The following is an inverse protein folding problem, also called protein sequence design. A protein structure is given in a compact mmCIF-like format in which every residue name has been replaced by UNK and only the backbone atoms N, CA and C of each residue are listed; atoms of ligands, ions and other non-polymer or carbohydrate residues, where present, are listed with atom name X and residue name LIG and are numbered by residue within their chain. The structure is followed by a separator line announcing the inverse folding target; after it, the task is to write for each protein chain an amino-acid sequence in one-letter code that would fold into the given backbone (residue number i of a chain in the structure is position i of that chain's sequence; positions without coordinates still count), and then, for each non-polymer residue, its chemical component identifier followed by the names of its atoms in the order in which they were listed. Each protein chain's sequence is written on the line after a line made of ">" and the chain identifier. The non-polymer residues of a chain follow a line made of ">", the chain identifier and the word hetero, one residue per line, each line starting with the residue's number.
data_IF_975166999775
#
_entry.id   IF_975166999775
#
_cell.length_a   1.000
_cell.length_b   1.000
_cell.length_c   1.000
_cell.angle_alpha   90.00
_cell.angle_beta   90.00
_cell.angle_gamma   90.00
#
_symmetry.space_group_name_H-M   'P 1'
#
loop_
_entity.id
_entity.type
_entity.pdbx_description
1 polymer ?
#
# COMPACT_ATOMS: atom_id res chain seq x y z
N UNK A 1 1.91 -8.77 -7.29
CA UNK A 1 2.10 -10.17 -8.37
C UNK A 1 0.96 -10.32 -8.93
N UNK A 2 0.01 -10.74 -8.20
CA UNK A 2 -1.35 -11.73 -8.61
C UNK A 2 -2.00 -10.84 -9.47
N UNK A 3 -2.59 -10.05 -9.43
CA UNK A 3 -3.13 -8.80 -10.25
C UNK A 3 -2.78 -8.69 -11.41
N UNK A 4 -1.67 -8.19 -12.14
CA UNK A 4 -1.28 -8.73 -13.07
C UNK A 4 -0.96 -10.08 -14.16
N UNK A 5 -0.94 -11.16 -13.28
CA UNK A 5 -0.70 -12.52 -14.08
C UNK A 5 -2.86 -12.82 -13.71
N UNK A 6 -3.20 -12.46 -13.16
CA UNK A 6 -5.11 -12.47 -13.09
C UNK A 6 -5.39 -12.16 -14.98
N UNK A 7 -5.05 -10.83 -14.55
CA UNK A 7 -5.38 -9.91 -15.80
C UNK A 7 -5.28 -10.82 -17.38
N UNK A 8 -3.56 -10.62 -17.66
CA UNK A 8 -3.19 -11.50 -18.77
C UNK A 8 -3.56 -12.85 -18.55
N UNK A 9 -3.56 -13.75 -17.75
CA UNK A 9 -4.56 -15.04 -18.23
C UNK A 9 -5.45 -15.01 -18.45
N UNK A 10 -6.51 -13.74 -18.51
CA UNK A 10 -8.42 -13.72 -18.56
C UNK A 10 -7.65 -13.10 -19.92
N UNK A 11 -7.43 -12.54 -20.72
CA UNK A 11 -6.71 -11.33 -21.31
C UNK A 11 -6.40 -12.65 -22.53
N UNK A 12 -5.85 -13.36 -22.66
CA UNK A 12 -5.45 -14.78 -22.95
C UNK A 12 -6.67 -15.62 -23.07
N UNK A 13 -7.46 -16.07 -22.06
CA UNK A 13 -8.67 -16.80 -22.47
C UNK A 13 -9.77 -16.61 -23.28
N UNK A 14 -9.79 -14.57 -23.10
CA UNK A 14 -10.86 -13.67 -24.49
C UNK A 14 -9.83 -13.76 -25.76
N UNK A 15 -8.85 -14.26 -25.97
CA UNK A 15 -8.53 -14.73 -27.54
C UNK A 15 -7.57 -13.26 -27.90
N UNK A 16 -6.96 -12.43 -26.53
CA UNK A 16 -6.76 -10.83 -26.61
C UNK A 16 -4.85 -11.07 -27.00
N UNK A 17 -4.23 -10.46 -27.36
CA UNK A 17 -2.60 -10.25 -27.80
C UNK A 17 -2.06 -9.44 -26.60
N UNK A 18 -1.37 -10.07 -25.48
CA UNK A 18 -0.26 -8.79 -24.56
C UNK A 18 0.51 -8.56 -24.92
N UNK A 19 0.76 -6.85 -24.73
CA UNK A 19 1.82 -6.45 -24.92
C UNK A 19 2.39 -5.73 -23.82
N UNK A 20 3.29 -6.33 -22.98
CA UNK A 20 4.17 -5.43 -21.72
C UNK A 20 4.37 -4.43 -21.59
N UNK A 21 4.47 -3.32 -21.39
CA UNK A 21 5.27 -2.04 -21.45
C UNK A 21 5.56 -1.79 -19.95
N UNK A 22 6.31 -2.10 -19.33
CA UNK A 22 6.66 -0.77 -17.86
C UNK A 22 7.50 0.24 -18.17
N UNK A 23 8.12 0.04 -19.40
CA UNK A 23 8.84 1.82 -19.11
C UNK A 23 7.91 3.22 -20.08
N UNK A 24 6.39 2.29 -20.18
CA UNK A 24 5.23 3.49 -21.07
C UNK A 24 6.59 3.87 -22.27
N UNK A 25 7.48 3.33 -22.88
CA UNK A 25 7.92 3.82 -24.31
C UNK A 25 7.14 3.39 -25.54
N UNK A 26 7.03 4.31 -26.54
CA UNK A 26 6.07 4.65 -27.40
C UNK A 26 6.04 3.65 -28.55
N UNK A 27 7.17 2.72 -28.48
CA UNK A 27 7.37 2.02 -29.72
C UNK A 27 5.96 0.66 -29.83
N UNK A 28 5.26 0.97 -31.21
CA UNK A 28 4.82 -0.05 -31.74
C UNK A 28 3.14 0.05 -30.89
N UNK A 29 2.30 0.98 -30.72
CA UNK A 29 0.94 1.17 -30.13
C UNK A 29 -0.21 1.46 -30.93
N UNK A 30 0.06 1.20 -32.20
CA UNK A 30 -0.90 1.67 -33.28
C UNK A 30 -1.96 0.90 -33.55
N UNK A 31 -1.79 -0.62 -33.24
CA UNK A 31 -3.15 -1.16 -33.15
C UNK A 31 -3.32 -1.78 -31.60
N UNK A 32 -3.77 -0.94 -30.78
CA UNK A 32 -3.88 -0.78 -29.47
C UNK A 32 -4.91 -1.16 -29.06
N UNK A 33 -6.01 -2.28 -28.97
CA UNK A 33 -7.31 -2.31 -28.86
C UNK A 33 -7.66 -1.38 -27.26
N UNK A 34 -6.80 -0.95 -26.24
CA UNK A 34 -6.87 -0.85 -24.69
C UNK A 34 -5.93 -1.05 -23.50
N UNK A 35 -5.94 -0.34 -22.72
CA UNK A 35 -4.74 -0.61 -21.93
C UNK A 35 -5.21 -0.90 -20.45
N UNK A 36 -4.54 -1.98 -19.51
CA UNK A 36 -4.33 -2.26 -18.11
C UNK A 36 -3.04 -1.62 -17.72
N UNK A 37 -3.76 0.07 -17.07
CA UNK A 37 -2.57 0.31 -16.33
C UNK A 37 -2.50 0.04 -14.75
N UNK A 38 -1.77 -1.02 -14.22
CA UNK A 38 -1.72 -1.51 -13.21
C UNK A 38 -0.26 -1.03 -12.20
N UNK A 39 -0.87 -0.08 -10.89
CA UNK A 39 0.39 0.53 -10.32
C UNK A 39 -0.35 1.53 -9.52
N UNK A 40 0.70 2.76 -9.10
CA UNK A 40 0.51 4.10 -8.66
C UNK A 40 1.11 4.36 -10.44
N UNK A 41 0.24 5.47 -10.11
CA UNK A 41 0.90 6.64 -11.17
C UNK A 41 0.61 7.74 -10.94
N UNK A 42 1.68 8.97 -11.03
CA UNK A 42 1.57 10.29 -11.03
C UNK A 42 0.88 11.09 -12.29
N UNK A 43 0.69 12.24 -12.13
CA UNK A 43 -0.28 13.23 -12.96
C UNK A 43 0.57 12.88 -14.77
N UNK A 44 2.20 12.73 -14.48
CA UNK A 44 2.22 13.04 -15.82
C UNK A 44 2.63 11.76 -16.45
N UNK A 45 2.44 10.63 -15.66
CA UNK A 45 2.52 9.11 -16.04
C UNK A 45 1.05 8.82 -16.64
N UNK A 46 0.07 9.38 -15.60
CA UNK A 46 -1.56 9.38 -16.53
C UNK A 46 -1.69 10.09 -17.43
N UNK A 47 -1.29 11.41 -17.80
CA UNK A 47 -1.48 11.83 -18.96
C UNK A 47 -0.62 11.00 -20.51
N UNK A 48 0.80 11.04 -20.16
CA UNK A 48 1.57 9.61 -21.04
C UNK A 48 0.56 8.54 -21.36
N UNK A 49 0.17 7.80 -20.48
CA UNK A 49 -0.63 6.49 -20.60
C UNK A 49 -2.08 7.33 -21.58
N UNK A 50 -2.84 8.13 -20.93
CA UNK A 50 -4.04 9.06 -22.11
C UNK A 50 -3.97 9.10 -23.45
N UNK A 51 -2.24 9.61 -23.70
CA UNK A 51 -1.56 9.60 -24.85
C UNK A 51 -1.47 8.52 -26.07
N UNK A 52 -1.36 7.12 -25.01
CA UNK A 52 -0.92 6.18 -26.14
C UNK A 52 -2.52 5.57 -26.29
N UNK A 53 -3.82 5.77 -25.78
CA UNK A 53 -5.15 5.28 -25.72
C UNK A 53 -6.14 6.10 -25.29
N UNK A 54 -6.97 5.63 -26.04
CA UNK A 54 -8.59 6.74 -24.99
C UNK A 54 -9.35 5.74 -24.27
N UNK A 55 -9.06 4.02 -24.51
CA UNK A 55 -9.94 3.13 -24.02
C UNK A 55 -8.78 2.41 -22.57
N UNK A 56 -9.18 3.06 -21.43
CA UNK A 56 -8.08 2.89 -19.90
C UNK A 56 -8.59 2.80 -19.26
N UNK A 57 -7.72 0.99 -18.41
CA UNK A 57 -8.85 0.99 -17.28
C UNK A 57 -7.89 0.94 -15.87
N UNK A 58 -7.67 2.08 -15.08
CA UNK A 58 -6.70 2.50 -13.93
C UNK A 58 -6.73 0.84 -12.75
N UNK A 59 -5.90 0.71 -12.63
CA UNK A 59 -6.00 -0.51 -11.57
C UNK A 59 -4.90 -0.21 -10.21
N UNK A 60 -5.46 0.05 -9.07
CA UNK A 60 -4.41 0.09 -8.05
C UNK A 60 -4.31 1.41 -7.86
N UNK A 61 -4.28 2.54 -8.20
CA UNK A 61 -4.16 3.73 -8.17
C UNK A 61 -4.93 4.51 -6.50
N UNK A 62 -5.94 3.84 -5.69
CA UNK A 62 -6.04 4.18 -4.58
C UNK A 62 -6.69 5.71 -4.52
N UNK A 63 -7.36 6.05 -5.81
CA UNK A 63 -8.05 7.23 -5.81
C UNK A 63 -8.97 6.95 -7.28
N UNK A 64 -9.93 7.23 -7.03
CA UNK A 64 -10.69 7.67 -8.41
C UNK A 64 -9.97 8.68 -9.23
N UNK A 65 -10.38 8.56 -10.65
CA UNK A 65 -9.37 9.26 -11.68
C UNK A 65 -10.78 9.91 -12.61
N UNK A 66 -11.36 11.05 -12.45
CA UNK A 66 -12.45 11.55 -12.82
C UNK A 66 -12.70 11.26 -14.68
N UNK A 67 -11.72 11.54 -15.16
CA UNK A 67 -12.15 10.79 -16.71
C UNK A 67 -11.87 9.18 -16.98
N UNK A 68 -11.81 8.35 -15.84
CA UNK A 68 -11.07 6.65 -15.93
C UNK A 68 -12.36 6.11 -14.98
N UNK A 69 -12.51 4.51 -15.94
CA UNK A 69 -12.66 3.47 -15.04
C UNK A 69 -11.18 3.18 -14.16
N UNK A 70 -11.81 2.77 -12.93
CA UNK A 70 -10.89 2.70 -12.10
C UNK A 70 -11.49 1.16 -11.15
N UNK A 71 -9.82 0.31 -11.03
CA UNK A 71 -10.36 -0.38 -10.18
C UNK A 71 -9.57 -0.35 -9.04
N UNK A 72 -9.99 -0.18 -7.77
CA UNK A 72 -9.26 -0.29 -6.63
C UNK A 72 -10.03 -0.97 -5.34
N UNK A 73 -8.99 -1.76 -4.67
CA UNK A 73 -9.19 -2.08 -3.35
C UNK A 73 -9.94 -1.28 -2.19
N UNK A 74 -10.80 -1.63 -1.31
CA UNK A 74 -11.27 -1.22 -0.41
C UNK A 74 -10.44 -0.76 0.68
N UNK A 75 -9.18 -0.53 0.73
CA UNK A 75 -8.11 0.00 1.63
C UNK A 75 -8.73 0.80 2.94
N UNK A 76 -9.19 1.34 2.97
CA UNK A 76 -10.14 1.96 4.09
C UNK A 76 -10.60 0.72 4.83
N UNK A 77 -11.82 0.22 3.94
CA UNK A 77 -12.60 -0.77 4.87
C UNK A 77 -11.62 -1.99 5.81
N UNK A 78 -10.87 -2.45 4.37
CA UNK A 78 -9.73 -3.32 4.95
C UNK A 78 -8.97 -2.78 6.54
N UNK A 79 -8.37 -1.81 5.92
CA UNK A 79 -7.50 -0.83 7.37
C UNK A 79 -8.65 -1.04 8.62
N UNK A 80 -10.27 -0.71 8.91
CA UNK A 80 -11.06 -0.63 9.61
C UNK A 80 -11.37 -1.84 10.21
N UNK A 81 -11.75 -3.32 9.04
CA UNK A 81 -11.67 -4.21 9.67
C UNK A 81 -10.23 -4.96 10.60
N UNK A 82 -9.33 -4.46 10.03
CA UNK A 82 -8.12 -5.27 10.88
C UNK A 82 -7.83 -4.27 12.40
N UNK A 83 -8.12 -3.14 12.06
CA UNK A 83 -8.06 -2.29 13.14
C UNK A 83 -8.79 -2.65 14.74
N UNK A 84 -10.44 -3.08 13.87
CA UNK A 84 -11.31 -3.40 15.03
C UNK A 84 -10.84 -4.85 15.33
N UNK A 85 -10.60 -5.69 14.84
CA UNK A 85 -10.55 -7.06 15.18
C UNK A 85 -8.85 -6.83 16.14
N UNK A 86 -7.98 -6.08 16.15
CA UNK A 86 -6.81 -5.75 17.36
C UNK A 86 -7.71 -5.55 18.50
N UNK A 87 -8.89 -4.77 18.21
CA UNK A 87 -9.08 -3.36 19.61
C UNK A 87 -9.94 -4.97 20.42
N UNK A 88 -10.93 -5.35 19.26
CA UNK A 88 -11.67 -6.71 20.10
C UNK A 88 -11.16 -7.43 20.87
N UNK A 89 -9.71 -8.11 20.52
CA UNK A 89 -8.58 -8.60 21.21
C UNK A 89 -7.80 -7.91 22.42
N UNK A 90 -8.56 -6.78 22.97
CA UNK A 90 -7.65 -6.09 23.77
C UNK A 90 -6.46 -5.29 23.77
N UNK A 91 -6.01 -4.99 22.31
CA UNK A 91 -4.96 -4.08 21.85
C UNK A 91 -5.40 -2.78 21.75
N UNK A 92 -4.61 -1.87 22.84
CA UNK A 92 -5.06 -0.25 22.89
C UNK A 92 -3.91 0.09 22.44
N UNK A 93 -2.62 -0.15 22.84
CA UNK A 93 -1.66 0.70 21.98
C UNK A 93 -1.34 -0.08 20.93
N UNK A 94 -1.65 0.26 19.79
CA UNK A 94 -1.32 -0.12 18.46
C UNK A 94 -0.59 0.92 17.73
N UNK A 95 0.41 1.09 16.67
CA UNK A 95 1.17 1.27 16.24
C UNK A 95 1.02 0.96 14.23
N UNK A 96 1.45 1.88 13.79
CA UNK A 96 1.72 1.63 12.26
C UNK A 96 2.94 1.65 11.90
N UNK A 97 3.21 0.87 10.66
CA UNK A 97 4.31 0.55 10.01
C UNK A 97 3.62 0.72 8.71
N UNK A 98 4.16 1.68 7.52
CA UNK A 98 4.06 2.33 6.88
C UNK A 98 5.00 2.34 5.58
N UNK A 99 4.74 2.90 4.81
CA UNK A 99 5.59 3.58 3.68
C UNK A 99 4.39 4.44 2.05
N UNK A 100 4.67 5.37 2.20
CA UNK A 100 4.01 6.19 1.35
C UNK A 100 4.86 7.24 0.21
N UNK A 101 4.82 7.19 -0.89
CA UNK A 101 5.37 7.94 -1.74
C UNK A 101 4.58 9.62 -1.65
N UNK A 102 5.34 10.58 -1.44
CA UNK A 102 4.38 11.48 -1.12
C UNK A 102 4.11 12.56 -2.73
N UNK A 103 5.38 12.44 -3.48
CA UNK A 103 4.98 12.70 -4.93
C UNK A 103 4.51 11.95 -5.88
N UNK A 104 3.82 10.68 -5.55
CA UNK A 104 2.93 9.92 -6.51
C UNK A 104 1.68 10.02 -6.18
N UNK A 105 0.97 10.75 -5.11
CA UNK A 105 -0.44 10.90 -4.90
C UNK A 105 -0.75 12.16 -4.40
N UNK A 106 -1.96 11.93 -4.76
CA UNK A 106 -2.77 13.53 -4.81
C UNK A 106 -3.54 13.92 -3.59
N UNK A 107 -2.97 15.30 -3.73
CA UNK A 107 -4.15 15.88 -2.26
C UNK A 107 -3.32 16.30 -1.21
N UNK A 108 -4.00 17.41 -0.52
CA UNK A 108 -3.05 18.13 0.57
C UNK A 108 -3.08 17.50 1.63
N UNK A 109 -3.36 16.20 2.22
CA UNK A 109 -3.47 15.49 3.46
C UNK A 109 -2.14 15.29 3.91
N UNK A 110 -1.64 15.24 5.30
CA UNK A 110 -0.08 14.81 5.43
C UNK A 110 0.01 13.16 4.67
N UNK A 111 -0.90 12.55 4.65
CA UNK A 111 -0.99 10.71 4.17
C UNK A 111 -1.89 10.72 3.39
N UNK A 112 -2.14 10.66 2.39
CA UNK A 112 -3.26 10.10 1.17
C UNK A 112 -3.21 8.87 0.82
N UNK A 113 -2.26 8.10 1.36
CA UNK A 113 -2.38 6.44 1.02
C UNK A 113 -3.52 6.26 2.03
N UNK A 114 -4.75 5.57 1.76
CA UNK A 114 -6.10 4.62 1.92
C UNK A 114 -5.97 4.26 3.67
N UNK A 115 -4.90 3.28 3.54
CA UNK A 115 -4.78 2.45 4.90
C UNK A 115 -4.18 3.10 6.29
N UNK A 116 -3.18 4.43 5.61
CA UNK A 116 -2.83 5.44 6.33
C UNK A 116 -3.54 6.36 7.50
N UNK A 117 -4.10 7.22 5.93
CA UNK A 117 -5.07 8.23 6.83
C UNK A 117 -5.95 7.25 7.15
N UNK A 118 -6.59 6.45 7.34
CA UNK A 118 -7.74 5.72 7.73
C UNK A 118 -7.48 4.85 9.04
N UNK A 119 -5.95 4.69 9.32
CA UNK A 119 -5.42 4.00 10.37
C UNK A 119 -5.56 5.28 11.61
N UNK A 120 -4.73 6.93 11.23
CA UNK A 120 -5.16 7.48 12.35
C UNK A 120 -6.35 7.99 12.35
N UNK A 121 -7.32 8.21 11.06
CA UNK A 121 -8.58 9.00 11.61
C UNK A 121 -9.52 8.13 12.53
N UNK A 122 -9.20 6.91 12.35
CA UNK A 122 -9.67 5.70 13.33
C UNK A 122 -9.06 5.18 14.77
N UNK A 123 -7.89 5.90 14.93
CA UNK A 123 -7.40 5.48 16.11
C UNK A 123 -7.40 6.82 16.62
N UNK A 124 -7.80 8.13 16.49
CA UNK A 124 -8.35 9.16 16.38
C UNK A 124 -9.54 8.92 17.14
N UNK A 125 -10.36 8.53 16.56
CA UNK A 125 -11.66 8.63 17.19
C UNK A 125 -11.67 8.03 17.85
N UNK A 126 -11.25 6.32 18.56
CA UNK A 126 -11.14 5.83 19.64
C UNK A 126 -10.28 6.71 20.97
N UNK A 127 -9.98 7.61 20.82
CA UNK A 127 -8.69 8.34 21.49
C UNK A 127 -7.58 7.29 21.98
N UNK A 128 -6.72 6.63 20.98
CA UNK A 128 -5.89 5.55 21.13
C UNK A 128 -4.67 6.21 20.17
N UNK A 129 -4.64 7.35 19.28
CA UNK A 129 -3.76 7.97 18.92
C UNK A 129 -2.34 7.92 19.70
N UNK A 130 -1.33 7.43 19.23
CA UNK A 130 0.30 8.12 19.81
C UNK A 130 0.83 7.90 18.34
N UNK A 131 0.99 9.69 17.90
CA UNK A 131 2.29 9.84 16.92
C UNK A 131 3.49 9.02 16.97
N UNK A 132 4.03 9.01 18.69
CA UNK A 132 5.28 8.25 18.14
C UNK A 132 4.94 6.60 17.92
N UNK A 133 3.46 6.26 17.80
CA UNK A 133 3.58 4.95 17.35
C UNK A 133 3.57 4.84 15.36
N UNK A 134 3.64 5.83 14.68
CA UNK A 134 3.13 6.37 13.85
C UNK A 134 5.06 6.55 12.69
N UNK A 135 5.27 4.95 12.36
CA UNK A 135 6.69 4.97 11.62
C UNK A 135 6.05 5.20 9.82
N UNK A 136 6.47 5.86 9.32
CA UNK A 136 5.86 6.35 7.61
C UNK A 136 7.02 6.19 7.09
N UNK A 137 7.60 5.47 6.22
CA UNK A 137 8.97 6.11 5.64
C UNK A 137 8.19 6.55 3.72
N UNK A 138 8.90 7.62 3.32
CA UNK A 138 8.56 8.30 2.33
C UNK A 138 9.49 7.66 1.23
N UNK A 139 8.83 6.33 0.36
CA UNK A 139 9.58 5.84 -0.89
C UNK A 139 8.40 5.32 -1.63
N UNK A 140 8.74 4.84 -3.07
CA UNK A 140 8.22 3.92 -4.22
C UNK A 140 8.48 2.55 -3.98
N UNK A 141 9.32 2.26 -3.00
CA UNK A 141 9.88 0.64 -2.62
C UNK A 141 9.39 0.14 -1.61
N UNK A 142 8.05 -0.18 -1.27
CA UNK A 142 7.79 -0.73 -0.13
C UNK A 142 8.23 -1.87 0.30
N UNK A 143 9.60 -2.57 0.31
CA UNK A 143 10.30 -3.61 0.42
C UNK A 143 10.22 -4.32 1.83
N UNK A 144 10.98 -5.52 1.85
CA UNK A 144 11.18 -6.03 2.70
C UNK A 144 12.42 -5.45 3.82
N UNK A 145 13.34 -4.40 3.18
CA UNK A 145 13.99 -3.65 3.89
C UNK A 145 13.39 -2.61 4.72
N UNK A 146 12.75 -2.10 4.04
CA UNK A 146 11.88 -0.91 4.82
C UNK A 146 11.29 -1.20 5.75
N UNK A 147 10.51 -2.47 5.78
CA UNK A 147 9.68 -3.29 6.94
C UNK A 147 10.79 -3.25 8.29
N UNK A 148 12.29 -3.84 7.76
CA UNK A 148 13.25 -4.41 8.43
C UNK A 148 13.97 -3.06 9.52
N UNK A 149 14.04 -1.94 8.64
CA UNK A 149 14.75 -0.08 9.26
C UNK A 149 13.49 0.02 10.31
N UNK A 150 12.11 0.17 9.73
CA UNK A 150 10.80 0.59 10.53
C UNK A 150 10.77 -0.43 12.04
N UNK A 151 10.64 -1.43 11.65
CA UNK A 151 10.52 -2.14 12.97
C UNK A 151 12.13 -2.15 14.09
N UNK A 152 12.96 -1.89 13.61
CA UNK A 152 14.28 -1.18 13.83
C UNK A 152 14.41 -0.25 14.83
N UNK A 153 13.43 0.25 14.16
CA UNK A 153 13.15 2.17 14.93
C UNK A 153 12.23 1.58 16.24
N UNK A 154 11.27 0.64 16.19
CA UNK A 154 10.35 0.40 17.31
C UNK A 154 10.92 -0.51 18.22
N UNK A 155 12.27 -1.16 18.40
CA UNK A 155 12.69 -2.25 19.19
C UNK A 155 13.64 -0.96 19.89
N UNK A 156 14.22 0.07 19.60
CA UNK A 156 14.51 1.43 20.33
C UNK A 156 13.77 1.85 21.22
N UNK A 157 12.40 2.22 21.34
CA UNK A 157 11.48 2.22 22.07
C UNK A 157 11.94 1.29 23.56
N UNK A 158 11.22 2.38 24.64
CA UNK A 158 11.29 1.94 25.94
C UNK A 158 10.05 0.92 26.01
N UNK A 159 10.85 -0.44 26.99
CA UNK A 159 9.45 -1.48 26.59
C UNK A 159 8.39 -1.36 27.35
N UNK A 160 8.09 -0.05 27.72
CA UNK A 160 6.60 -0.14 28.48
C UNK A 160 6.19 0.79 27.38
N UNK A 161 6.69 1.70 26.55
CA UNK A 161 6.07 2.67 25.49
C UNK A 161 5.76 1.53 24.53
N UNK A 162 6.42 0.56 24.53
CA UNK A 162 6.04 -0.34 22.90
C UNK A 162 4.90 -0.49 22.49
N UNK A 163 4.08 -0.38 21.23
CA UNK A 163 3.23 -0.55 20.62
C UNK A 163 2.84 -2.53 21.33
N UNK A 164 1.87 -2.67 20.87
CA UNK A 164 1.26 -4.71 21.76
C UNK A 164 1.26 -5.11 20.14
N UNK A 165 0.69 -4.48 19.35
CA UNK A 165 -0.01 -4.84 18.01
C UNK A 165 0.89 -3.82 16.96
N UNK A 166 0.66 -4.06 15.68
CA UNK A 166 1.01 -3.08 14.24
C UNK A 166 0.34 -3.36 12.96
N UNK A 167 -0.59 -2.53 12.64
CA UNK A 167 -0.73 -2.27 11.29
C UNK A 167 0.43 -2.14 10.72
N UNK A 168 0.66 -2.89 9.29
CA UNK A 168 1.64 -3.12 8.44
C UNK A 168 1.13 -2.83 7.42
N UNK A 169 1.56 -1.79 6.50
CA UNK A 169 0.81 -1.68 5.05
C UNK A 169 0.80 -2.13 3.94
N UNK A 170 1.73 -3.61 3.94
CA UNK A 170 1.91 -4.51 3.04
C UNK A 170 2.63 -5.82 3.62
N UNK A 171 2.25 -7.00 3.23
CA UNK A 171 2.73 -8.04 3.60
C UNK A 171 4.52 -8.48 3.46
N UNK A 172 4.93 -7.49 2.62
CA UNK A 172 6.62 -7.42 2.22
C UNK A 172 7.34 -7.01 3.16
N UNK A 173 7.00 -5.45 4.05
CA UNK A 173 6.95 -5.09 4.85
C UNK A 173 6.88 -5.97 6.11
N UNK A 174 5.75 -6.54 6.51
CA UNK A 174 5.15 -7.42 7.62
C UNK A 174 6.59 -7.96 7.47
N UNK A 175 6.81 -9.31 6.51
CA UNK A 175 8.02 -9.95 6.95
C UNK A 175 9.11 -9.16 6.89
N UNK A 176 9.45 -8.29 6.72
CA UNK A 176 10.74 -7.29 7.23
C UNK A 176 10.34 -7.32 8.69
N UNK A 177 9.66 -6.91 9.30
CA UNK A 177 9.08 -6.44 10.33
C UNK A 177 8.94 -7.60 11.47
N UNK A 178 8.60 -8.56 11.02
CA UNK A 178 8.84 -10.20 11.41
C UNK A 178 10.13 -10.75 11.36
N UNK A 179 11.43 -10.71 10.50
CA UNK A 179 12.35 -10.61 10.59
C UNK A 179 12.82 -10.28 11.72
N UNK A 180 12.93 -8.96 11.87
CA UNK A 180 13.79 -8.33 13.21
C UNK A 180 13.03 -8.51 14.33
N UNK A 181 12.20 -9.04 14.76
CA UNK A 181 11.61 -9.66 15.66
C UNK A 181 11.66 -11.10 15.93
N UNK A 182 12.04 -12.00 14.84
CA UNK A 182 12.52 -13.17 15.10
C UNK A 182 14.13 -13.00 15.67
N UNK A 183 14.69 -12.00 15.13
CA UNK A 183 16.28 -11.86 15.78
C UNK A 183 16.31 -11.29 17.07
N UNK A 184 15.23 -11.35 17.66
CA UNK A 184 15.07 -10.53 18.97
C UNK A 184 14.63 -11.57 20.16
N UNK A 185 14.45 -12.91 19.47
CA UNK A 185 14.21 -13.78 20.53
C UNK A 185 14.75 -14.29 21.73
N UNK A 186 14.86 -13.25 22.74
CA UNK A 186 14.83 -13.52 24.14
C UNK A 186 14.27 -12.77 25.11
N UNK A 187 13.21 -12.65 24.71
CA UNK A 187 11.90 -11.89 24.83
C UNK A 187 10.60 -11.90 23.96
N UNK A 188 9.64 -12.92 24.90
CA UNK A 188 8.15 -12.77 24.12
C UNK A 188 8.03 -14.05 23.35
N UNK A 189 6.90 -14.60 23.65
CA UNK A 189 5.57 -15.86 22.91
C UNK A 189 5.40 -15.27 22.07
N UNK A 190 4.71 -15.77 20.85
CA UNK A 190 3.78 -15.55 19.73
C UNK A 190 2.73 -16.84 19.85
N UNK A 191 1.84 -16.69 19.97
CA UNK A 191 0.37 -17.51 20.07
C UNK A 191 0.26 -17.84 18.15
#
# INVERSE_FOLDING_TARGET
>A
MSIRIGAEKKAEELGYTIIKNPSLDSDNFNDLMGILAIGLFNENQVKQIKSLNENVVFIGTNYPLDDFDTINGDFARATELALEFLRKNGHKKIGLIGAENQSSLFGYRKYRSPSIYTFIDYMKYHNLLNEDWVFVKDTDEPNINVGEELMSKVIDLPLDNRPTAFLIVNDSMALGCMNIMKKIKSIFLMI
#
